data_IF_080157449993
#
_entry.id   IF_080157449993
#
_cell.length_a   1.000
_cell.length_b   1.000
_cell.length_c   1.000
_cell.angle_alpha   90.00
_cell.angle_beta   90.00
_cell.angle_gamma   90.00
#
_symmetry.space_group_name_H-M   'P 1'
#
loop_
_entity.id
_entity.type
_entity.pdbx_description
1 polymer ?
#
# COMPACT_ATOMS: atom_id res chain seq x y z
N UNK A 1 28.46 47.75 7.62
CA UNK A 1 27.23 47.17 9.12
C UNK A 1 26.62 46.34 7.98
N UNK A 2 26.47 44.92 8.54
CA UNK A 2 25.53 43.77 7.73
C UNK A 2 25.46 42.83 8.92
N UNK A 3 24.08 42.70 9.20
CA UNK A 3 23.76 41.85 10.33
C UNK A 3 24.07 40.38 10.19
N UNK A 4 24.76 40.03 11.79
CA UNK A 4 24.80 39.15 12.47
C UNK A 4 23.21 38.07 12.96
N UNK A 5 22.93 37.65 11.96
CA UNK A 5 21.84 36.98 12.22
C UNK A 5 21.35 35.51 11.90
N UNK A 6 22.32 35.14 11.37
CA UNK A 6 22.37 33.59 11.13
C UNK A 6 22.49 32.61 12.33
N UNK A 7 23.49 33.03 13.03
CA UNK A 7 23.75 32.17 14.37
C UNK A 7 23.26 32.33 15.75
N UNK A 8 21.65 33.44 15.27
CA UNK A 8 21.08 33.75 16.51
C UNK A 8 20.18 32.84 16.55
N UNK A 9 19.88 32.36 15.25
CA UNK A 9 18.47 31.02 15.03
C UNK A 9 18.65 29.71 15.17
N UNK A 10 20.12 29.27 15.80
CA UNK A 10 20.89 27.92 15.87
C UNK A 10 20.82 28.01 17.64
N UNK A 11 21.08 28.53 17.90
CA UNK A 11 21.30 28.90 19.70
C UNK A 11 19.82 28.46 20.78
N UNK A 12 18.94 27.90 19.88
CA UNK A 12 17.99 27.55 20.68
C UNK A 12 17.56 26.05 21.01
N UNK A 13 18.85 25.61 19.66
CA UNK A 13 18.90 24.06 20.15
C UNK A 13 18.90 23.74 21.80
N UNK A 14 17.37 23.01 21.96
CA UNK A 14 17.30 22.58 23.04
C UNK A 14 18.36 21.48 23.29
N UNK A 15 18.90 21.25 24.49
CA UNK A 15 20.03 20.56 25.18
C UNK A 15 19.24 19.21 25.06
N UNK A 16 19.53 18.49 23.85
CA UNK A 16 19.37 16.99 24.01
C UNK A 16 20.56 16.36 23.14
N UNK A 17 21.03 16.79 24.46
CA UNK A 17 22.59 16.05 25.00
C UNK A 17 21.61 14.93 25.90
N UNK A 18 22.06 13.56 25.25
CA UNK A 18 21.64 12.37 26.35
C UNK A 18 21.06 10.75 25.36
N UNK A 19 21.15 10.21 24.91
CA UNK A 19 20.33 8.99 24.47
C UNK A 19 19.28 8.93 24.46
N UNK A 20 18.33 9.38 22.94
CA UNK A 20 16.99 9.28 23.07
C UNK A 20 16.24 7.86 23.45
N UNK A 21 15.61 7.66 24.25
CA UNK A 21 15.09 5.92 24.87
C UNK A 21 13.64 6.29 24.30
N UNK A 22 12.99 5.11 23.88
CA UNK A 22 11.25 5.03 23.88
C UNK A 22 10.49 5.77 24.74
N UNK A 23 10.83 5.86 26.62
CA UNK A 23 10.32 6.77 27.30
C UNK A 23 10.17 8.14 27.14
N UNK A 24 10.70 8.55 26.30
CA UNK A 24 10.78 10.14 25.58
C UNK A 24 9.52 10.22 24.64
N UNK A 25 9.47 9.44 24.49
CA UNK A 25 7.67 9.28 23.36
C UNK A 25 6.61 9.03 24.52
N UNK A 26 5.16 9.72 23.86
CA UNK A 26 4.07 9.85 24.85
C UNK A 26 3.54 8.26 24.66
N UNK A 27 2.99 7.49 25.75
CA UNK A 27 2.84 6.06 25.98
C UNK A 27 1.90 6.14 24.88
N UNK A 28 1.83 5.04 23.97
CA UNK A 28 1.17 4.68 22.62
C UNK A 28 1.83 4.77 21.63
N UNK A 29 2.65 5.63 21.58
CA UNK A 29 3.72 6.01 20.28
C UNK A 29 3.94 4.62 19.72
N UNK A 30 3.88 4.46 18.32
CA UNK A 30 4.03 3.50 17.65
C UNK A 30 5.38 3.71 16.79
N UNK A 31 6.27 2.62 16.53
CA UNK A 31 7.26 2.48 16.17
C UNK A 31 7.96 1.54 14.86
N UNK A 32 7.85 1.93 13.47
CA UNK A 32 7.50 1.13 12.27
C UNK A 32 8.10 1.05 11.50
N UNK A 33 8.04 0.32 10.70
CA UNK A 33 9.03 0.00 9.45
C UNK A 33 7.72 -0.01 8.22
N UNK A 34 8.00 0.34 7.17
CA UNK A 34 7.03 0.88 6.06
C UNK A 34 8.01 0.13 4.57
N UNK A 35 7.24 -0.76 3.73
CA UNK A 35 7.97 -1.02 2.82
C UNK A 35 7.12 -0.86 1.44
N UNK A 36 7.90 -0.75 0.29
CA UNK A 36 7.41 -0.47 -1.32
C UNK A 36 7.59 -1.84 -1.69
N UNK A 37 6.15 -2.73 -2.03
CA UNK A 37 6.52 -3.57 -2.81
C UNK A 37 7.46 -4.15 -3.78
N UNK A 38 8.04 -3.34 -4.96
CA UNK A 38 8.82 -3.70 -6.24
C UNK A 38 9.74 -3.75 -5.60
N UNK A 39 10.69 -2.75 -4.62
CA UNK A 39 11.39 -2.31 -3.69
C UNK A 39 12.10 -3.73 -2.99
N UNK A 40 11.05 -4.12 -2.16
CA UNK A 40 11.32 -5.34 -1.14
C UNK A 40 11.35 -6.96 -1.37
N UNK A 41 9.75 -6.81 -2.36
CA UNK A 41 9.59 -8.01 -2.58
C UNK A 41 11.10 -9.31 -2.91
N UNK A 42 10.94 -8.79 -4.33
CA UNK A 42 11.72 -9.76 -5.39
C UNK A 42 10.98 -10.79 -5.44
N UNK A 43 11.54 -12.15 -6.16
CA UNK A 43 10.61 -13.39 -6.40
C UNK A 43 9.56 -13.13 -7.55
N UNK A 44 9.78 -12.21 -8.74
CA UNK A 44 9.62 -12.07 -9.50
C UNK A 44 8.42 -12.91 -10.58
N UNK A 45 8.71 -14.28 -10.68
CA UNK A 45 7.93 -15.28 -11.22
C UNK A 45 7.76 -16.28 -10.33
N UNK A 46 7.84 -16.19 -8.91
CA UNK A 46 7.57 -17.55 -7.94
C UNK A 46 6.15 -17.21 -8.07
N UNK A 47 5.54 -18.19 -7.35
CA UNK A 47 4.20 -18.27 -6.33
C UNK A 47 3.21 -18.20 -6.99
N UNK A 48 2.92 -18.16 -8.97
CA UNK A 48 2.00 -18.18 -9.85
C UNK A 48 1.79 -16.51 -9.89
N UNK A 49 2.24 -15.70 -9.71
CA UNK A 49 2.15 -14.25 -9.49
C UNK A 49 2.31 -13.59 -11.21
N UNK A 50 1.65 -13.04 -11.73
CA UNK A 50 1.28 -12.21 -12.66
C UNK A 50 2.41 -11.29 -12.82
N UNK A 51 2.56 -10.51 -13.82
CA UNK A 51 3.51 -9.58 -13.96
C UNK A 51 3.15 -8.28 -13.37
N UNK A 52 4.08 -7.44 -12.96
CA UNK A 52 3.63 -6.02 -12.30
C UNK A 52 3.70 -5.01 -13.61
N UNK A 53 3.36 -3.91 -13.34
CA UNK A 53 3.77 -2.78 -14.16
C UNK A 53 5.23 -2.18 -14.13
N UNK A 54 5.49 -2.99 -13.37
CA UNK A 54 7.37 -2.51 -12.87
C UNK A 54 7.79 -3.66 -13.45
N UNK A 55 7.62 -4.51 -13.92
CA UNK A 55 8.19 -5.94 -14.68
C UNK A 55 8.02 -5.72 -15.70
N UNK A 56 7.02 -5.35 -16.47
CA UNK A 56 7.05 -5.00 -18.02
C UNK A 56 7.81 -3.77 -18.25
N UNK A 57 7.55 -2.69 -17.32
CA UNK A 57 8.69 -1.46 -17.45
C UNK A 57 10.51 -2.12 -17.39
N UNK A 58 10.87 -2.92 -16.49
CA UNK A 58 12.25 -2.95 -16.40
C UNK A 58 13.03 -4.07 -16.55
N UNK A 59 11.79 -5.01 -17.11
CA UNK A 59 12.28 -6.03 -17.46
C UNK A 59 11.98 -6.50 -18.95
N UNK A 60 10.83 -6.19 -19.38
CA UNK A 60 10.39 -6.01 -20.80
C UNK A 60 10.72 -4.64 -21.57
N UNK A 61 10.81 -3.96 -21.47
CA UNK A 61 11.53 -2.81 -21.92
C UNK A 61 12.89 -2.65 -21.81
N UNK A 62 13.70 -2.92 -22.71
CA UNK A 62 15.22 -2.58 -23.08
C UNK A 62 15.57 -1.06 -23.02
N UNK A 63 16.37 -0.68 -21.80
CA UNK A 63 17.06 0.16 -22.23
C UNK A 63 16.74 1.76 -21.58
N UNK A 64 15.07 1.31 -20.40
CA UNK A 64 14.43 2.40 -19.92
C UNK A 64 14.57 2.45 -18.43
N UNK A 65 15.65 1.92 -18.00
CA UNK A 65 16.71 1.47 -16.79
C UNK A 65 18.06 2.11 -17.50
N UNK A 66 18.72 2.70 -16.53
CA UNK A 66 20.10 3.55 -17.37
C UNK A 66 21.11 2.45 -17.27
N UNK A 67 21.14 1.74 -15.95
CA UNK A 67 21.78 0.61 -15.67
C UNK A 67 21.54 -0.32 -16.03
N UNK A 68 20.45 -0.87 -16.39
CA UNK A 68 20.07 -2.22 -17.04
C UNK A 68 19.86 -3.02 -15.88
N UNK A 69 19.55 -2.49 -14.62
CA UNK A 69 19.07 -3.25 -13.28
C UNK A 69 17.72 -3.07 -13.27
N UNK A 70 17.20 -4.21 -12.25
CA UNK A 70 15.82 -4.75 -12.15
C UNK A 70 15.62 -4.82 -11.19
N UNK A 71 14.11 -4.97 -10.32
CA UNK A 71 13.52 -5.13 -9.62
C UNK A 71 13.05 -6.70 -8.83
N UNK A 72 13.99 -7.99 -9.95
CA UNK A 72 13.53 -9.14 -9.87
C UNK A 72 13.69 -10.37 -8.99
N UNK A 73 14.96 -9.80 -7.98
CA UNK A 73 15.35 -10.43 -6.80
C UNK A 73 15.18 -9.26 -5.76
N UNK A 74 15.27 -7.90 -6.25
CA UNK A 74 15.06 -6.13 -4.78
C UNK A 74 16.27 -6.82 -3.78
N UNK A 75 15.62 -6.60 -2.13
CA UNK A 75 15.85 -7.16 -0.84
C UNK A 75 15.76 -8.58 -1.04
N UNK A 76 14.88 -9.12 -1.55
CA UNK A 76 14.37 -10.80 -1.09
C UNK A 76 13.91 -11.21 0.20
N UNK A 77 12.87 -10.06 0.04
CA UNK A 77 11.82 -10.09 1.79
C UNK A 77 11.13 -11.60 1.23
N UNK A 78 10.99 -11.43 -0.06
CA UNK A 78 10.28 -13.11 -0.54
C UNK A 78 10.53 -14.07 0.31
N UNK A 79 11.73 -14.63 -0.07
CA UNK A 79 12.34 -15.57 1.07
C UNK A 79 12.89 -15.53 2.00
N UNK A 80 13.41 -14.18 2.14
CA UNK A 80 13.88 -14.10 3.78
C UNK A 80 13.06 -13.00 4.99
N UNK A 81 11.17 -13.24 4.30
CA UNK A 81 10.48 -12.44 5.65
C UNK A 81 10.95 -12.88 6.99
N UNK A 82 11.22 -14.12 7.43
CA UNK A 82 10.87 -14.28 8.80
C UNK A 82 12.66 -13.83 9.06
N UNK A 83 13.65 -13.63 8.51
CA UNK A 83 15.14 -12.79 9.28
C UNK A 83 14.45 -11.62 9.42
N UNK A 84 13.95 -10.69 8.55
CA UNK A 84 13.71 -9.73 8.18
C UNK A 84 12.48 -9.06 9.60
N UNK A 85 11.38 -9.74 9.23
CA UNK A 85 10.52 -9.61 10.61
C UNK A 85 11.44 -9.70 12.07
N UNK A 86 12.10 -10.63 12.14
CA UNK A 86 12.92 -11.01 13.39
C UNK A 86 13.66 -10.21 13.75
N UNK A 87 14.56 -8.96 12.64
CA UNK A 87 15.51 -8.15 12.89
C UNK A 87 14.35 -6.78 13.20
N UNK A 88 13.18 -6.48 12.80
CA UNK A 88 12.19 -5.50 13.29
C UNK A 88 11.83 -5.86 14.54
N UNK A 89 11.54 -7.17 15.26
CA UNK A 89 11.30 -7.51 16.77
C UNK A 89 12.98 -6.77 17.29
N UNK A 90 14.19 -7.14 16.52
CA UNK A 90 15.11 -7.28 17.80
C UNK A 90 15.24 -5.80 17.76
N UNK A 91 14.91 -4.91 16.63
CA UNK A 91 15.18 -3.10 17.22
C UNK A 91 14.04 -2.94 18.18
N UNK A 92 13.01 -3.42 17.96
CA UNK A 92 11.55 -3.02 19.17
C UNK A 92 10.83 -2.44 18.58
N UNK A 93 10.24 -2.56 16.90
CA UNK A 93 9.58 -2.39 16.01
C UNK A 93 7.92 -2.69 16.38
N UNK A 94 7.28 -2.09 16.39
CA UNK A 94 5.63 -2.39 17.42
C UNK A 94 4.87 -2.51 15.55
N UNK A 95 4.80 -1.84 14.78
CA UNK A 95 4.26 -2.04 13.31
C UNK A 95 5.04 -2.61 12.36
N UNK A 96 4.90 -3.14 11.32
CA UNK A 96 5.17 -3.30 9.94
C UNK A 96 4.07 -2.88 9.40
N UNK A 97 4.40 -2.04 8.06
CA UNK A 97 3.46 -1.60 7.42
C UNK A 97 4.11 -2.09 5.92
N UNK A 98 3.69 -3.26 5.66
CA UNK A 98 4.32 -4.18 4.44
C UNK A 98 3.57 -3.89 3.61
N UNK A 99 3.74 -3.68 2.01
CA UNK A 99 3.12 -3.86 0.63
C UNK A 99 3.33 -4.78 -0.09
N UNK A 100 2.42 -5.39 -0.92
CA UNK A 100 2.10 -6.70 -1.54
C UNK A 100 2.24 -6.20 -2.65
N UNK A 101 2.26 -6.65 -3.97
CA UNK A 101 2.05 -6.84 -5.12
C UNK A 101 0.19 -7.15 -5.62
N UNK A 102 -0.49 -6.59 -5.90
CA UNK A 102 -1.64 -7.30 -6.28
C UNK A 102 -1.49 -8.46 -7.27
N UNK A 103 -0.38 -8.15 -8.30
CA UNK A 103 -0.35 -9.51 -8.93
C UNK A 103 -0.43 -11.08 -8.62
N UNK A 104 0.43 -10.91 -7.07
CA UNK A 104 0.59 -11.93 -6.14
C UNK A 104 -0.85 -12.13 -5.59
N UNK A 105 -1.33 -11.85 -4.66
CA UNK A 105 -2.92 -11.81 -4.62
C UNK A 105 -3.87 -12.44 -5.15
N UNK A 106 -3.82 -11.19 -6.35
CA UNK A 106 -4.82 -11.76 -7.49
C UNK A 106 -4.20 -12.26 -8.66
N UNK A 107 -4.02 -13.25 -9.21
CA UNK A 107 -3.84 -13.27 -10.52
C UNK A 107 -4.59 -12.46 -11.59
N UNK A 108 -4.50 -11.75 -12.68
CA UNK A 108 -5.24 -11.49 -13.70
C UNK A 108 -6.44 -12.41 -13.93
N UNK A 109 -6.21 -14.00 -14.22
CA UNK A 109 -6.99 -14.67 -14.96
C UNK A 109 -6.77 -15.67 -13.69
N UNK A 110 -8.22 -16.71 -14.05
CA UNK A 110 -8.24 -18.21 -13.51
C UNK A 110 -9.08 -19.16 -14.39
N UNK A 111 -8.23 -20.13 -14.56
CA UNK A 111 -8.67 -21.24 -15.74
C UNK A 111 -9.34 -20.45 -17.35
N UNK A 112 -8.62 -19.38 -17.87
CA UNK A 112 -8.68 -18.53 -18.40
C UNK A 112 -9.89 -17.41 -18.81
N UNK A 113 -10.29 -17.35 -17.42
CA UNK A 113 -11.11 -16.46 -17.15
C UNK A 113 -10.95 -15.22 -16.37
N UNK A 114 -11.15 -14.20 -16.68
CA UNK A 114 -10.70 -12.95 -16.04
C UNK A 114 -11.13 -13.05 -14.39
N UNK A 115 -10.36 -12.75 -13.28
CA UNK A 115 -10.89 -12.75 -12.05
C UNK A 115 -12.13 -12.30 -11.70
N UNK A 116 -12.27 -10.73 -12.07
CA UNK A 116 -13.00 -9.50 -12.00
C UNK A 116 -13.01 -8.70 -13.33
N UNK A 117 -13.50 -7.04 -12.87
CA UNK A 117 -14.12 -6.43 -14.22
C UNK A 117 -12.64 -5.49 -13.95
N UNK A 118 -12.20 -5.70 -15.42
CA UNK A 118 -10.98 -4.68 -15.17
C UNK A 118 -11.24 -2.67 -15.29
N UNK A 119 -9.96 -2.76 -14.70
CA UNK A 119 -9.82 -1.45 -14.78
C UNK A 119 -9.46 -0.38 -15.83
N UNK A 120 -8.98 0.63 -15.17
CA UNK A 120 -8.11 1.47 -16.46
C UNK A 120 -7.02 0.83 -16.51
N UNK A 121 -6.36 0.41 -15.43
CA UNK A 121 -5.11 -0.39 -16.08
C UNK A 121 -5.35 -1.86 -16.11
N UNK A 122 -4.31 -1.89 -17.29
CA UNK A 122 -4.47 -4.15 -17.56
C UNK A 122 -4.45 -4.56 -16.63
N UNK A 123 -3.21 -4.41 -15.81
CA UNK A 123 -3.12 -5.15 -14.68
C UNK A 123 -4.04 -5.24 -13.45
N UNK A 124 -4.60 -4.55 -13.33
CA UNK A 124 -5.93 -3.98 -12.39
C UNK A 124 -7.38 -4.67 -12.62
N UNK A 125 -7.48 -5.33 -11.10
CA UNK A 125 -8.79 -6.00 -11.68
C UNK A 125 -9.58 -5.35 -9.90
N UNK A 126 -10.93 -5.38 -10.83
CA UNK A 126 -12.09 -5.61 -9.49
C UNK A 126 -12.50 -6.37 -8.66
N UNK A 127 -11.79 -6.81 -7.56
CA UNK A 127 -12.05 -7.93 -7.01
C UNK A 127 -12.48 -7.70 -5.61
N UNK A 128 -13.82 -7.37 -5.07
CA UNK A 128 -14.14 -6.61 -3.63
C UNK A 128 -13.96 -7.64 -2.89
N UNK A 129 -14.43 -8.88 -2.79
CA UNK A 129 -14.51 -10.02 -2.26
C UNK A 129 -13.13 -10.65 -1.85
N UNK A 130 -12.19 -10.17 -2.44
CA UNK A 130 -10.74 -10.56 -2.85
C UNK A 130 -9.98 -9.74 -1.08
N UNK A 131 -10.52 -8.92 -0.30
CA UNK A 131 -10.43 -8.39 0.32
C UNK A 131 -10.69 -8.69 1.67
N UNK A 132 -11.96 -8.95 1.70
CA UNK A 132 -12.60 -9.97 2.61
C UNK A 132 -11.38 -10.98 3.05
N UNK A 133 -11.14 -11.97 2.09
CA UNK A 133 -10.61 -13.09 1.91
C UNK A 133 -9.15 -13.04 2.48
N UNK A 134 -8.48 -12.13 1.99
CA UNK A 134 -7.51 -11.89 2.80
C UNK A 134 -6.92 -11.31 4.05
N UNK A 135 -8.03 -10.44 4.46
CA UNK A 135 -8.25 -9.96 6.10
C UNK A 135 -8.41 -11.49 6.69
N UNK A 136 -9.41 -12.48 6.31
CA UNK A 136 -9.43 -13.58 7.71
C UNK A 136 -8.80 -14.40 6.88
N UNK A 137 -7.54 -14.65 5.91
CA UNK A 137 -6.70 -15.61 5.81
C UNK A 137 -5.50 -14.69 6.69
N UNK A 138 -5.23 -13.52 6.76
CA UNK A 138 -4.40 -13.07 7.76
C UNK A 138 -5.00 -13.06 9.22
N UNK A 139 -6.38 -13.38 9.83
CA UNK A 139 -6.38 -13.38 10.84
C UNK A 139 -6.28 -14.52 11.60
N UNK A 140 -6.37 -16.09 10.30
CA UNK A 140 -6.74 -16.97 10.67
C UNK A 140 -5.25 -17.37 11.18
N UNK A 141 -4.53 -17.29 9.80
CA UNK A 141 -2.58 -17.82 10.09
C UNK A 141 -2.02 -16.89 10.44
N UNK A 142 -1.92 -15.97 10.96
CA UNK A 142 -1.01 -14.72 12.20
C UNK A 142 -1.48 -14.45 12.99
N UNK A 143 -2.67 -15.02 13.77
CA UNK A 143 -3.52 -14.83 14.95
C UNK A 143 -3.82 -13.69 15.22
N UNK A 144 -4.51 -13.29 14.59
CA UNK A 144 -5.65 -11.92 14.67
C UNK A 144 -4.69 -10.58 15.00
N UNK A 145 -3.38 -10.33 14.31
CA UNK A 145 -3.15 -8.85 14.57
C UNK A 145 -3.51 -7.68 13.90
N UNK A 146 -3.41 -6.78 14.85
CA UNK A 146 -4.16 -5.24 14.43
C UNK A 146 -3.64 -4.77 13.10
N UNK A 147 -4.78 -4.59 12.61
CA UNK A 147 -4.43 -4.38 10.82
C UNK A 147 -5.01 -3.27 10.37
N UNK A 148 -4.24 -2.32 9.63
CA UNK A 148 -4.66 -1.23 8.68
C UNK A 148 -4.66 -1.34 7.34
N UNK A 149 -5.98 -1.33 6.85
CA UNK A 149 -5.45 -1.47 5.04
C UNK A 149 -5.06 0.38 4.71
N UNK A 150 -3.52 0.43 4.15
CA UNK A 150 -2.85 1.47 4.23
C UNK A 150 -3.20 2.48 2.78
N UNK A 151 -3.68 1.59 1.72
CA UNK A 151 -3.84 1.88 0.27
C UNK A 151 -4.57 0.76 -0.11
N UNK A 152 -5.74 1.26 -1.28
CA UNK A 152 -6.58 0.71 -1.58
C UNK A 152 -7.20 1.74 -2.22
N UNK A 153 -7.23 1.52 -3.92
CA UNK A 153 -7.97 2.25 -4.77
C UNK A 153 -8.07 1.76 -6.08
N UNK A 154 -8.31 2.53 -7.10
CA UNK A 154 -8.84 1.92 -8.41
C UNK A 154 -8.49 3.02 -9.17
N UNK A 155 -8.40 2.83 -10.29
CA UNK A 155 -8.04 4.18 -11.71
C UNK A 155 -9.46 4.00 -12.69
N UNK A 156 -9.71 4.81 -13.64
CA UNK A 156 -10.70 4.56 -14.58
C UNK A 156 -9.62 4.73 -15.66
N UNK A 157 -10.44 4.13 -16.52
CA UNK A 157 -9.76 4.53 -18.07
C UNK A 157 -9.65 5.92 -18.72
N UNK A 158 -8.47 6.60 -19.19
CA UNK A 158 -8.51 7.87 -19.79
C UNK A 158 -9.14 7.84 -20.66
N UNK A 159 -9.77 9.35 -21.02
CA UNK A 159 -10.56 9.46 -21.96
C UNK A 159 -10.13 10.83 -21.81
N UNK A 160 -9.22 11.81 -22.95
CA UNK A 160 -8.62 12.67 -23.13
C UNK A 160 -10.09 13.95 -23.36
N UNK A 161 -11.42 13.01 -24.19
CA UNK A 161 -12.49 13.98 -25.11
C UNK A 161 -13.50 13.92 -24.00
N UNK A 162 -13.49 13.38 -22.64
CA UNK A 162 -14.23 14.11 -21.79
C UNK A 162 -14.48 15.38 -20.96
N UNK A 163 -15.15 16.10 -20.97
CA UNK A 163 -15.18 17.50 -20.71
C UNK A 163 -15.30 17.46 -19.25
N UNK A 164 -14.61 17.90 -17.75
CA UNK A 164 -13.79 17.82 -16.58
C UNK A 164 -15.39 17.62 -16.06
N UNK A 165 -16.81 18.56 -16.32
CA UNK A 165 -17.86 17.98 -15.61
C UNK A 165 -18.27 16.30 -15.08
N UNK A 166 -17.81 16.12 -16.74
CA UNK A 166 -18.41 14.34 -16.56
C UNK A 166 -17.33 13.82 -15.92
N UNK A 167 -16.16 14.10 -16.76
CA UNK A 167 -14.93 13.03 -15.72
C UNK A 167 -14.68 13.12 -14.16
N UNK A 168 -15.94 14.24 -13.91
CA UNK A 168 -15.79 13.92 -12.16
C UNK A 168 -17.09 13.16 -11.89
N UNK A 169 -18.02 12.74 -12.49
CA UNK A 169 -19.03 11.17 -12.00
C UNK A 169 -18.02 10.42 -11.99
N UNK A 170 -17.37 9.98 -10.78
CA UNK A 170 -16.98 8.96 -10.70
C UNK A 170 -17.51 7.59 -9.96
N UNK A 171 -18.55 6.82 -10.92
CA UNK A 171 -19.48 5.92 -10.34
C UNK A 171 -18.23 4.76 -10.09
N UNK A 172 -17.25 4.41 -10.88
CA UNK A 172 -16.78 3.25 -10.80
C UNK A 172 -16.13 3.65 -9.51
N UNK A 173 -15.36 4.32 -9.06
CA UNK A 173 -14.07 4.34 -7.51
C UNK A 173 -15.25 4.78 -6.43
N UNK A 174 -16.56 5.25 -6.46
CA UNK A 174 -17.84 5.22 -5.41
C UNK A 174 -18.36 3.79 -5.20
N UNK A 175 -18.39 2.82 -6.66
CA UNK A 175 -18.77 1.65 -6.40
C UNK A 175 -17.83 0.56 -5.81
N UNK A 176 -16.50 0.82 -6.28
CA UNK A 176 -15.19 0.29 -6.02
C UNK A 176 -15.35 0.09 -4.24
N UNK A 177 -15.33 1.45 -3.56
CA UNK A 177 -14.92 1.44 -2.67
C UNK A 177 -16.51 1.24 -1.88
N UNK A 178 -17.83 1.34 -2.01
CA UNK A 178 -18.45 0.54 -1.52
C UNK A 178 -18.66 -0.72 -1.48
N UNK A 179 -18.53 -1.12 -2.23
CA UNK A 179 -18.03 -3.29 -2.32
C UNK A 179 -16.94 -3.16 -1.54
N UNK A 180 -16.15 -3.02 -1.29
CA UNK A 180 -14.79 -2.95 -0.71
C UNK A 180 -15.24 -2.95 0.90
N UNK A 181 -15.57 -2.00 1.01
CA UNK A 181 -16.09 -1.58 2.22
C UNK A 181 -17.24 -2.72 2.81
N UNK A 182 -18.36 -3.17 2.24
CA UNK A 182 -19.16 -4.22 2.62
C UNK A 182 -18.03 -5.10 3.00
N UNK A 183 -17.03 -5.51 1.91
CA UNK A 183 -16.41 -6.89 2.42
C UNK A 183 -15.72 -6.67 3.64
N UNK A 184 -15.05 -5.86 3.74
CA UNK A 184 -14.48 -5.11 5.05
C UNK A 184 -15.67 -5.57 6.19
N UNK A 185 -16.40 -5.04 5.96
CA UNK A 185 -17.24 -5.32 7.20
C UNK A 185 -17.94 -6.61 7.59
N UNK A 186 -17.89 -7.37 6.65
CA UNK A 186 -18.30 -8.73 6.43
C UNK A 186 -16.86 -9.38 7.44
N UNK A 187 -15.59 -8.94 7.07
CA UNK A 187 -14.43 -9.43 7.42
C UNK A 187 -14.84 -9.20 9.40
N UNK A 188 -14.84 -7.69 9.77
CA UNK A 188 -14.81 -7.21 10.90
C UNK A 188 -16.06 -8.19 11.81
N UNK A 189 -17.12 -8.68 11.12
CA UNK A 189 -18.30 -9.38 11.77
C UNK A 189 -17.71 -10.32 12.52
N UNK A 190 -16.67 -11.45 11.40
CA UNK A 190 -16.32 -12.29 11.59
C UNK A 190 -15.00 -12.29 12.65
N UNK A 191 -15.27 -10.98 13.39
CA UNK A 191 -13.98 -10.63 14.40
C UNK A 191 -13.05 -10.20 13.85
N UNK A 192 -12.16 -10.06 12.77
CA UNK A 192 -11.07 -9.38 12.24
C UNK A 192 -10.98 -7.81 13.06
N UNK A 193 -9.68 -7.80 13.38
CA UNK A 193 -9.04 -7.09 14.24
C UNK A 193 -8.64 -5.58 12.97
N UNK A 194 -9.11 -5.18 12.21
CA UNK A 194 -8.67 -4.00 11.46
C UNK A 194 -9.83 -2.97 11.86
N UNK A 195 -8.99 -1.88 12.08
CA UNK A 195 -8.56 -0.76 12.80
C UNK A 195 -8.72 0.83 11.74
N UNK A 196 -8.40 0.26 10.37
CA UNK A 196 -8.82 1.95 9.89
C UNK A 196 -8.26 1.32 8.26
N UNK A 197 -8.48 2.33 7.69
CA UNK A 197 -8.38 2.01 5.72
C UNK A 197 -7.93 3.91 5.59
N UNK A 198 -7.15 3.76 4.88
CA UNK A 198 -6.78 5.07 4.04
C UNK A 198 -6.91 4.65 2.68
N UNK A 199 -7.60 5.53 1.89
CA UNK A 199 -7.70 5.59 0.19
C UNK A 199 -6.77 6.06 -0.45
N UNK A 200 -6.35 4.92 -1.19
CA UNK A 200 -5.66 5.82 -2.57
C UNK A 200 -6.49 5.86 -3.62
N UNK A 201 -6.14 6.75 -4.20
CA UNK A 201 -5.37 8.17 -3.45
C UNK A 201 -6.37 9.44 -3.53
N UNK A 202 -6.01 10.04 -2.29
CA UNK A 202 -6.71 11.28 -2.01
C UNK A 202 -6.71 12.49 -3.37
N UNK A 203 -5.50 12.16 -3.95
CA UNK A 203 -5.40 13.69 -4.87
C UNK A 203 -5.26 12.58 -6.02
N UNK A 204 -6.01 12.48 -6.41
CA UNK A 204 -6.47 12.10 -8.42
C UNK A 204 -7.51 12.69 -8.49
N UNK A 205 -7.32 13.56 -9.75
CA UNK A 205 -8.29 14.91 -10.46
C UNK A 205 -10.39 14.37 -10.61
N UNK A 206 -10.69 13.77 -9.55
CA UNK A 206 -12.20 14.01 -9.31
C UNK A 206 -12.48 13.72 -7.86
N UNK A 207 -11.85 13.59 -7.22
CA UNK A 207 -12.45 13.40 -5.80
C UNK A 207 -13.18 13.78 -4.30
N UNK A 208 -13.41 15.10 -5.55
CA UNK A 208 -14.19 16.09 -4.59
C UNK A 208 -15.69 15.75 -4.19
N UNK A 209 -15.99 15.10 -4.80
CA UNK A 209 -17.67 14.22 -4.68
C UNK A 209 -18.08 13.36 -4.05
N UNK A 210 -16.98 12.30 -3.36
CA UNK A 210 -16.94 11.52 -2.34
C UNK A 210 -17.43 11.85 -1.23
N UNK A 211 -18.48 11.86 -0.89
CA UNK A 211 -19.53 11.79 0.35
C UNK A 211 -19.01 10.99 1.24
N UNK A 212 -18.39 10.19 2.10
CA UNK A 212 -18.76 9.25 3.01
C UNK A 212 -19.79 9.25 3.87
N UNK A 213 -21.14 8.71 3.52
CA UNK A 213 -22.08 8.31 4.60
C UNK A 213 -21.58 7.73 6.04
N UNK A 214 -20.29 8.05 6.15
CA UNK A 214 -19.81 7.50 7.72
C UNK A 214 -21.49 8.21 8.34
N UNK A 215 -22.44 7.76 8.73
CA UNK A 215 -23.44 8.15 9.84
C UNK A 215 -22.83 7.25 11.04
#
# INVERSE_FOLDING_TARGET
MANNNVDQVMSKSTNIGSHLTRHHFPKGFVFGSATSTYQVEGGYAHGGRSLSNWDVFSVQMPGKIRDGTNGCVAINHYNQFKEDVSLMKKLGLDAYRFSISWSRILPVERGGKPIGEQAGSEWLYIVPHGIRDLLLHIKNKYNDPVIYITENGVDEKNDPTLPVSRARIDKTRIRYHQEHFAYMRQAMDKGVNLKGYFLWSLFASGLKDIQFDLA
#
